data_IF_235179136495
#
_entry.id   IF_235179136495
#
_cell.length_a   1.000
_cell.length_b   1.000
_cell.length_c   1.000
_cell.angle_alpha   90.00
_cell.angle_beta   90.00
_cell.angle_gamma   90.00
#
_symmetry.space_group_name_H-M   'P 1'
#
loop_
_entity.id
_entity.type
_entity.pdbx_description
1 polymer ?
#
# COMPACT_ATOMS: atom_id res chain seq x y z
N UNK A 1 1.18 6.36 10.64
CA UNK A 1 0.98 7.60 9.42
C UNK A 1 1.51 8.67 9.77
N UNK A 2 1.91 9.23 10.84
CA UNK A 2 2.68 10.41 10.89
C UNK A 2 3.75 10.76 10.21
N UNK A 3 4.85 9.42 10.36
CA UNK A 3 5.98 9.29 9.16
C UNK A 3 5.98 9.78 8.08
N UNK A 4 4.76 8.70 7.30
CA UNK A 4 4.68 9.24 5.96
C UNK A 4 4.19 10.48 5.71
N UNK A 5 3.47 10.83 6.50
CA UNK A 5 3.07 12.55 6.41
C UNK A 5 4.57 13.78 5.99
N UNK A 6 5.13 13.30 7.51
CA UNK A 6 5.98 14.08 7.53
C UNK A 6 7.09 14.22 5.88
N UNK A 7 7.66 12.63 6.10
CA UNK A 7 7.96 12.58 4.46
C UNK A 7 7.15 13.03 2.91
N UNK A 8 6.10 13.04 3.18
CA UNK A 8 5.29 13.73 2.00
C UNK A 8 5.65 15.38 2.05
N UNK A 9 5.09 16.04 3.26
CA UNK A 9 5.48 17.30 3.63
C UNK A 9 6.68 17.68 3.29
N UNK A 10 8.34 17.29 3.87
CA UNK A 10 9.33 17.34 3.36
C UNK A 10 9.50 17.24 1.98
N UNK A 11 9.53 16.38 1.27
CA UNK A 11 9.59 16.37 0.10
C UNK A 11 9.11 17.21 -0.76
N UNK A 12 7.31 17.54 -0.39
CA UNK A 12 6.81 18.84 -0.92
C UNK A 12 7.72 20.30 -0.89
N UNK A 13 8.11 20.14 0.35
CA UNK A 13 8.62 21.04 0.91
C UNK A 13 10.32 21.86 -0.01
N UNK A 14 10.75 20.38 -0.20
CA UNK A 14 12.08 20.55 -1.20
C UNK A 14 11.65 20.82 -2.94
N UNK A 15 10.71 20.40 -3.17
CA UNK A 15 9.87 20.58 -4.39
C UNK A 15 9.96 21.98 -4.59
N UNK A 16 8.88 22.54 -3.64
CA UNK A 16 9.01 23.78 -4.33
C UNK A 16 9.73 24.95 -4.25
N UNK A 17 10.99 24.57 -3.07
CA UNK A 17 11.99 25.04 -2.91
C UNK A 17 12.69 25.32 -4.60
N UNK A 18 13.11 24.11 -5.19
CA UNK A 18 13.66 23.60 -6.15
C UNK A 18 12.64 24.49 -7.84
N UNK A 19 11.53 23.96 -7.31
CA UNK A 19 10.45 25.23 -8.17
C UNK A 19 10.68 26.82 -7.93
N UNK A 20 10.88 27.01 -7.22
CA UNK A 20 10.80 28.38 -6.75
C UNK A 20 12.76 29.43 -7.31
N UNK A 21 13.62 28.44 -7.33
CA UNK A 21 14.83 28.89 -7.88
C UNK A 21 15.10 28.49 -9.25
N UNK A 22 13.92 27.80 -9.99
CA UNK A 22 14.21 27.15 -11.33
C UNK A 22 13.42 28.44 -11.84
N UNK A 23 12.37 28.65 -11.22
CA UNK A 23 11.51 30.03 -12.01
C UNK A 23 11.98 31.13 -11.71
N UNK A 24 13.14 31.56 -10.69
CA UNK A 24 14.05 32.76 -10.71
C UNK A 24 15.39 32.97 -11.69
N UNK A 25 15.10 31.81 -12.71
CA UNK A 25 16.40 31.32 -13.08
C UNK A 25 17.61 31.43 -12.80
N UNK A 26 17.81 30.62 -11.45
CA UNK A 26 18.89 30.31 -10.46
C UNK A 26 19.18 28.58 -10.32
N UNK A 27 18.45 28.01 -11.06
CA UNK A 27 19.24 26.60 -11.05
C UNK A 27 18.39 25.87 -12.30
N UNK A 28 18.88 25.19 -12.88
CA UNK A 28 17.65 24.66 -13.91
C UNK A 28 16.60 23.34 -13.49
N UNK A 29 15.61 23.39 -14.72
CA UNK A 29 14.39 22.84 -14.26
C UNK A 29 14.46 20.97 -14.07
N UNK A 30 15.44 20.61 -14.05
CA UNK A 30 15.19 19.18 -13.87
C UNK A 30 15.09 18.55 -12.63
N UNK A 31 15.56 19.73 -11.63
CA UNK A 31 15.29 19.13 -9.95
C UNK A 31 14.10 19.44 -9.73
N UNK A 32 12.96 20.21 -10.06
CA UNK A 32 11.99 20.16 -9.91
C UNK A 32 11.32 19.47 -10.44
N UNK A 33 11.21 18.92 -11.55
CA UNK A 33 10.96 17.72 -12.28
C UNK A 33 11.08 16.25 -11.37
N UNK A 34 11.99 15.94 -10.90
CA UNK A 34 12.27 14.81 -10.16
C UNK A 34 11.93 14.93 -8.86
N UNK A 35 11.73 16.20 -8.28
CA UNK A 35 10.72 16.00 -7.22
C UNK A 35 9.81 16.05 -7.27
N UNK A 36 9.02 16.84 -7.97
CA UNK A 36 7.52 16.77 -8.75
C UNK A 36 7.25 15.11 -8.93
N UNK A 37 7.81 14.24 -9.79
CA UNK A 37 7.41 12.66 -10.10
C UNK A 37 7.53 11.95 -8.59
N UNK A 38 8.56 12.17 -7.71
CA UNK A 38 8.33 11.56 -6.23
C UNK A 38 7.49 12.16 -5.91
N UNK A 39 7.09 13.10 -5.29
CA UNK A 39 5.78 13.99 -4.71
C UNK A 39 4.42 13.30 -5.25
N UNK A 40 4.58 13.24 -6.82
CA UNK A 40 3.29 12.26 -7.53
C UNK A 40 2.81 10.92 -7.05
N UNK A 41 4.45 10.16 -6.46
CA UNK A 41 4.29 8.59 -6.63
C UNK A 41 4.18 8.85 -5.43
N UNK A 42 4.51 9.31 -4.08
CA UNK A 42 3.78 8.99 -2.81
C UNK A 42 2.63 9.04 -2.65
N UNK A 43 2.36 10.48 -3.32
CA UNK A 43 0.34 10.58 -3.41
C UNK A 43 -0.61 9.76 -4.25
N UNK A 44 -0.24 9.18 -5.02
CA UNK A 44 -0.43 8.02 -5.69
C UNK A 44 -0.29 7.10 -5.04
N UNK A 45 0.91 6.30 -4.46
CA UNK A 45 1.03 5.43 -3.23
C UNK A 45 0.01 5.03 -2.14
N UNK A 46 0.07 6.41 -1.63
CA UNK A 46 -1.37 6.86 -0.56
C UNK A 46 -2.80 6.76 -1.31
N UNK A 47 -3.30 6.80 -2.45
CA UNK A 47 -4.19 7.18 -2.52
C UNK A 47 -4.64 4.92 -2.55
N UNK A 48 -3.60 4.58 -3.38
CA UNK A 48 -4.04 3.18 -3.77
C UNK A 48 -3.78 2.33 -2.63
N UNK A 49 -3.10 2.50 -1.26
CA UNK A 49 -2.87 1.71 -0.13
C UNK A 49 -4.12 2.10 1.16
N UNK A 50 -4.88 3.66 0.83
CA UNK A 50 -5.88 4.13 1.50
C UNK A 50 -7.24 3.91 0.86
N UNK A 51 -7.44 3.54 -0.31
CA UNK A 51 -8.45 2.64 -0.82
C UNK A 51 -8.64 1.47 -0.41
N UNK A 52 -7.39 1.07 0.08
CA UNK A 52 -7.24 -0.83 0.52
C UNK A 52 -7.85 -0.68 2.07
N UNK A 53 -7.70 0.34 2.87
CA UNK A 53 -7.79 0.57 3.95
C UNK A 53 -9.07 0.69 4.10
N UNK A 54 -9.99 1.25 3.33
CA UNK A 54 -11.08 1.83 3.63
C UNK A 54 -12.27 1.21 2.74
N UNK A 55 -11.69 -0.61 2.09
CA UNK A 55 -12.87 -1.39 1.75
C UNK A 55 -13.86 -1.52 2.79
N UNK A 56 -15.33 -1.82 2.77
CA UNK A 56 -16.28 -2.33 3.50
C UNK A 56 -15.77 -3.48 4.70
N UNK A 57 -16.02 -3.22 6.31
CA UNK A 57 -15.92 -5.00 6.88
C UNK A 57 -16.69 -5.39 6.80
N UNK A 58 -17.72 -5.78 5.90
CA UNK A 58 -18.49 -6.61 5.17
C UNK A 58 -17.40 -7.10 3.76
N UNK A 59 -16.70 -6.68 3.90
CA UNK A 59 -16.09 -7.63 2.05
C UNK A 59 -15.16 -8.85 2.31
N UNK A 60 -16.32 -9.48 1.72
CA UNK A 60 -16.32 -10.87 1.54
C UNK A 60 -14.75 -11.62 1.69
N UNK A 61 -14.03 -12.45 2.63
CA UNK A 61 -12.92 -13.05 2.36
C UNK A 61 -13.17 -14.00 1.08
N UNK A 62 -11.84 -13.75 0.59
CA UNK A 62 -11.17 -14.59 -0.88
C UNK A 62 -10.51 -15.24 -0.43
N UNK A 63 -11.00 -16.57 -1.17
CA UNK A 63 -9.70 -17.76 -1.24
C UNK A 63 -8.58 -17.76 -1.46
N UNK A 64 -7.26 -17.58 -0.70
CA UNK A 64 -5.97 -17.48 -1.57
C UNK A 64 -5.04 -18.80 -2.16
N UNK A 65 -4.27 -18.90 -2.84
CA UNK A 65 -3.53 -19.76 -3.05
C UNK A 65 -2.51 -20.98 -2.01
N UNK A 66 -2.63 -19.70 -0.48
CA UNK A 66 -1.56 -20.51 0.14
C UNK A 66 -2.62 -21.38 0.88
N UNK A 67 -1.57 -22.99 1.76
CA UNK A 67 -2.17 -24.07 1.91
C UNK A 67 -1.19 -24.49 2.84
N UNK A 68 -1.79 -25.09 4.41
CA UNK A 68 -0.93 -25.55 5.07
C UNK A 68 -1.56 -26.74 6.04
N UNK A 69 -0.87 -27.30 6.60
CA UNK A 69 -1.16 -28.30 7.92
C UNK A 69 -1.15 -27.25 9.18
N UNK A 70 -2.59 -26.98 9.78
CA UNK A 70 -2.70 -26.70 11.29
C UNK A 70 -1.49 -27.38 12.24
N UNK A 71 -0.62 -26.97 12.96
CA UNK A 71 0.05 -27.57 13.93
C UNK A 71 -1.00 -28.16 15.10
N UNK A 72 -1.80 -27.80 15.04
CA UNK A 72 -2.82 -28.03 16.84
C UNK A 72 -3.83 -29.19 16.00
N UNK A 73 -4.30 -29.11 15.16
CA UNK A 73 -5.63 -29.91 14.75
C UNK A 73 -5.12 -30.97 13.74
N UNK A 74 -3.41 -30.93 12.81
CA UNK A 74 -3.39 -31.44 12.18
C UNK A 74 -4.05 -31.76 10.65
N UNK A 75 -4.84 -30.38 10.53
CA UNK A 75 -5.99 -29.88 9.74
C UNK A 75 -5.61 -30.04 8.33
N UNK A 76 -5.64 -29.82 6.87
CA UNK A 76 -5.66 -28.83 6.23
C UNK A 76 -6.18 -27.64 6.24
N UNK A 77 -5.79 -26.32 6.34
CA UNK A 77 -6.08 -24.97 6.15
C UNK A 77 -5.72 -24.17 4.95
N UNK A 78 -6.89 -23.41 4.44
CA UNK A 78 -6.83 -22.96 3.72
C UNK A 78 -6.59 -20.91 3.72
N UNK A 79 -5.55 -20.17 3.62
CA UNK A 79 -5.50 -18.76 4.19
C UNK A 79 -7.24 -17.91 2.86
N UNK A 80 -7.86 -17.38 3.88
CA UNK A 80 -8.91 -16.38 3.12
C UNK A 80 -8.42 -14.94 3.66
N UNK A 81 -8.39 -13.96 2.18
CA UNK A 81 -7.45 -12.86 2.60
C UNK A 81 -8.86 -12.11 1.66
N UNK A 82 -9.00 -10.64 2.33
CA UNK A 82 -9.83 -9.25 1.83
C UNK A 82 -8.47 -8.96 1.74
N UNK A 83 -9.05 -7.31 0.69
CA UNK A 83 -8.38 -5.94 -0.16
C UNK A 83 -7.62 -5.53 1.65
N UNK A 84 -8.16 -5.30 2.50
CA UNK A 84 -7.86 -5.09 4.22
C UNK A 84 -6.71 -5.62 4.73
N UNK A 85 -6.21 -7.15 3.91
CA UNK A 85 -5.27 -7.73 4.55
C UNK A 85 -6.12 -8.54 5.41
N UNK A 86 -7.09 -8.33 6.18
CA UNK A 86 -7.70 -9.20 7.49
C UNK A 86 -7.81 -10.78 6.36
N UNK A 87 -6.95 -11.85 7.37
CA UNK A 87 -6.66 -13.36 7.57
C UNK A 87 -7.55 -14.17 8.22
N UNK A 88 -7.81 -15.28 7.10
CA UNK A 88 -8.61 -15.98 8.11
C UNK A 88 -8.24 -17.41 7.84
N UNK A 89 -8.22 -17.97 8.71
CA UNK A 89 -7.74 -19.85 8.32
C UNK A 89 -9.41 -20.20 8.62
N UNK A 90 -9.23 -21.08 7.23
CA UNK A 90 -10.92 -21.69 6.76
C UNK A 90 -10.36 -23.00 6.67
N UNK A 91 -10.66 -24.40 7.31
CA UNK A 91 -10.79 -25.93 7.49
C UNK A 91 -10.60 -26.04 5.69
N UNK A 92 -10.23 -26.83 5.29
CA UNK A 92 -10.46 -27.32 3.65
C UNK A 92 -11.25 -28.87 4.16
N UNK A 93 -11.97 -28.90 3.37
CA UNK A 93 -12.81 -30.30 3.31
C UNK A 93 -11.81 -31.58 2.65
N UNK A 94 -11.60 -32.49 3.23
CA UNK A 94 -11.08 -33.28 2.88
C UNK A 94 -11.44 -33.72 1.20
N UNK A 95 -9.99 -33.53 0.52
CA UNK A 95 -10.65 -33.84 -1.09
C UNK A 95 -10.83 -35.34 -1.36
N UNK A 96 -12.17 -35.40 -1.19
CA UNK A 96 -12.53 -36.66 -1.55
C UNK A 96 -13.90 -36.93 -0.87
N UNK A 97 -15.08 -36.45 -1.02
CA UNK A 97 -16.24 -36.52 -0.64
C UNK A 97 -17.44 -36.71 -2.36
#
# INVERSE_FOLDING_TARGET
MMLRNAIVGAFGVVFLLCLWGAAQGNAPWGAPLVFGVLVAALVFERRRYSAQAGADPREPLAPTRERFIDPESGRPVQVWTNARGERRYVEEPPAGA
#
